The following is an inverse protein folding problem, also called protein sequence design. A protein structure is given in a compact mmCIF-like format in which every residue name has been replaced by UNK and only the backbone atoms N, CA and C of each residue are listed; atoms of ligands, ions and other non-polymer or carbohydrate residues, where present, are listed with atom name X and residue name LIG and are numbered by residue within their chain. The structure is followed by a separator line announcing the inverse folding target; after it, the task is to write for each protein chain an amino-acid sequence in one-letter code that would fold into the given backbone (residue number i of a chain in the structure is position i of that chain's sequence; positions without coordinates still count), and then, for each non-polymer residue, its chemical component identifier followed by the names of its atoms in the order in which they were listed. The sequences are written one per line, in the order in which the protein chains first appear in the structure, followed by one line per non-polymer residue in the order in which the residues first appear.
data_IF_882563898454
#
_entry.id   IF_882563898454
#
_cell.length_a   1.000
_cell.length_b   1.000
_cell.length_c   1.000
_cell.angle_alpha   90.00
_cell.angle_beta   90.00
_cell.angle_gamma   90.00
#
_symmetry.space_group_name_H-M   'P 1'
#
loop_
_entity.id
_entity.type
_entity.pdbx_description
1 polymer ?
#
# COMPACT_ATOMS: atom_id res chain seq x y z
N UNK A 1 -0.54 12.27 -10.48
CA UNK A 1 1.04 12.74 -9.80
C UNK A 1 1.13 11.58 -8.65
N UNK A 2 1.97 10.98 -8.97
CA UNK A 2 2.70 10.27 -7.51
C UNK A 2 3.92 10.71 -6.97
N UNK A 3 3.70 10.69 -5.59
CA UNK A 3 4.79 10.67 -4.61
C UNK A 3 5.11 9.77 -4.18
N UNK A 4 6.86 9.44 -4.24
CA UNK A 4 6.99 8.00 -3.27
C UNK A 4 7.80 8.79 -2.01
N UNK A 5 7.99 7.98 -1.14
CA UNK A 5 8.39 8.17 0.26
C UNK A 5 8.87 7.01 0.54
N UNK A 6 10.45 7.00 0.22
CA UNK A 6 11.28 5.61 0.21
C UNK A 6 12.63 5.96 1.06
N UNK A 7 12.46 7.17 1.53
CA UNK A 7 13.68 8.01 2.63
C UNK A 7 13.19 8.08 3.77
N UNK A 8 11.95 8.06 4.35
CA UNK A 8 10.82 8.06 5.78
C UNK A 8 10.19 6.93 5.79
N UNK A 9 10.05 6.44 6.85
CA UNK A 9 8.68 5.46 7.88
C UNK A 9 8.01 6.28 8.07
N UNK A 10 6.33 5.81 8.38
CA UNK A 10 5.93 6.44 9.63
C UNK A 10 4.98 5.02 9.17
N UNK A 11 4.06 5.23 10.32
CA UNK A 11 2.44 4.72 10.06
C UNK A 11 1.55 4.31 9.29
N UNK A 12 0.57 3.61 9.01
CA UNK A 12 0.02 3.82 8.06
C UNK A 12 -0.83 5.00 8.34
N UNK A 13 -1.22 5.65 9.43
CA UNK A 13 -2.33 6.80 9.87
C UNK A 13 -1.60 7.75 9.50
N UNK A 14 -0.03 8.10 9.81
CA UNK A 14 0.48 8.98 9.68
C UNK A 14 1.20 8.99 8.32
N UNK A 15 1.37 8.21 7.15
CA UNK A 15 1.26 8.11 6.04
C UNK A 15 0.09 8.92 5.11
N UNK A 16 -0.97 8.35 5.85
CA UNK A 16 -2.35 9.05 5.10
C UNK A 16 -2.71 10.54 5.25
N UNK A 17 -2.28 10.87 7.00
CA UNK A 17 -1.71 12.46 6.62
C UNK A 17 -1.37 13.25 6.10
N UNK A 18 0.02 12.79 5.94
CA UNK A 18 0.92 13.26 4.86
C UNK A 18 0.41 13.68 3.78
N UNK A 19 -0.33 12.29 2.67
CA UNK A 19 -0.61 12.15 1.65
C UNK A 19 -1.80 13.09 1.85
N UNK A 20 -2.71 13.69 2.56
CA UNK A 20 -3.43 14.53 2.81
C UNK A 20 -3.12 16.04 3.02
N UNK A 21 -1.60 16.52 3.63
CA UNK A 21 -1.24 17.64 3.48
C UNK A 21 -0.66 17.94 1.99
N UNK A 22 -0.13 16.62 1.17
CA UNK A 22 0.26 17.01 -0.14
C UNK A 22 -0.54 17.26 -0.56
N UNK A 23 -2.14 17.29 -0.52
CA UNK A 23 -3.21 17.07 -1.51
C UNK A 23 -4.11 16.02 -2.46
N UNK A 24 -3.50 15.29 -1.61
CA UNK A 24 -3.80 13.54 -2.20
C UNK A 24 -4.44 12.41 -1.35
N UNK A 25 -3.77 11.25 -1.30
CA UNK A 25 -4.24 10.12 -0.27
C UNK A 25 -3.27 9.20 -0.33
N UNK A 26 -3.17 7.98 0.29
CA UNK A 26 -2.23 6.93 -0.27
C UNK A 26 -2.47 6.22 -1.67
N UNK A 27 -2.05 5.59 -1.86
CA UNK A 27 -1.53 4.77 -3.45
C UNK A 27 -2.76 4.22 -3.43
N UNK A 28 -4.09 4.39 -4.29
CA UNK A 28 -4.69 3.26 -4.41
C UNK A 28 -4.47 2.28 -5.92
N UNK A 29 -4.37 1.06 -5.37
CA UNK A 29 -3.40 -0.09 -6.66
C UNK A 29 -4.42 -0.86 -6.87
N UNK A 30 -5.87 0.41 -7.49
CA UNK A 30 -6.58 -0.68 -7.90
C UNK A 30 -6.98 -1.25 -9.44
N UNK A 31 -5.68 -1.55 -9.80
CA UNK A 31 -5.62 -2.14 -11.17
C UNK A 31 -4.00 -2.33 -11.82
N UNK A 32 -3.74 -3.61 -12.21
CA UNK A 32 -2.68 -4.41 -12.51
C UNK A 32 -1.63 -3.20 -12.85
N UNK A 33 -1.64 -2.18 -13.98
CA UNK A 33 -0.83 -1.30 -14.34
C UNK A 33 -0.18 -0.70 -12.68
N UNK A 34 -1.42 -0.07 -12.14
CA UNK A 34 -0.54 0.47 -10.97
C UNK A 34 0.30 -0.57 -9.91
N UNK A 35 -0.26 -1.93 -10.10
CA UNK A 35 0.50 -2.97 -8.95
C UNK A 35 1.90 -2.52 -9.61
N UNK A 36 2.11 -2.87 -11.31
CA UNK A 36 3.13 -2.99 -11.40
C UNK A 36 3.53 -1.66 -11.85
N UNK A 37 3.87 -0.79 -11.78
CA UNK A 37 4.20 0.29 -11.23
C UNK A 37 4.69 0.69 -9.47
N UNK A 38 3.90 0.21 -8.84
CA UNK A 38 4.32 0.05 -7.47
C UNK A 38 5.86 -0.93 -7.50
N UNK A 39 5.62 -1.80 -7.92
CA UNK A 39 6.66 -2.82 -8.59
C UNK A 39 8.29 -2.53 -8.80
N UNK A 40 7.81 -1.92 -9.95
CA UNK A 40 8.73 -0.93 -10.81
C UNK A 40 9.59 -0.28 -9.90
N UNK A 41 8.88 0.33 -9.14
CA UNK A 41 9.46 1.02 -8.28
C UNK A 41 10.16 1.13 -6.87
N UNK A 42 10.03 -0.36 -6.69
CA UNK A 42 10.30 -0.35 -5.26
C UNK A 42 12.08 -1.26 -5.87
N UNK A 43 11.76 -1.96 -7.28
CA UNK A 43 13.04 -2.86 -7.50
C UNK A 43 13.56 -1.96 -8.06
N UNK A 44 14.00 -0.80 -8.51
CA UNK A 44 14.31 0.49 -9.19
C UNK A 44 15.49 0.83 -7.89
N UNK A 45 14.56 1.17 -6.96
CA UNK A 45 15.16 2.22 -5.80
C UNK A 45 16.28 0.91 -4.88
N UNK A 46 15.34 -0.04 -4.56
CA UNK A 46 15.87 -0.96 -2.79
C UNK A 46 16.34 -2.20 -4.02
N UNK A 47 16.05 -2.16 -5.17
CA UNK A 47 17.36 -3.13 -6.00
C UNK A 47 16.46 -4.73 -5.55
N UNK A 48 17.02 -5.71 -6.83
CA UNK A 48 16.38 -7.10 -6.66
C UNK A 48 16.69 -7.77 -5.85
N UNK A 49 15.70 -8.72 -5.26
CA UNK A 49 15.99 -9.83 -4.13
C UNK A 49 16.02 -8.89 -2.82
N UNK A 50 15.61 -7.61 -2.90
CA UNK A 50 15.25 -7.23 -1.50
C UNK A 50 14.34 -6.84 -0.92
N UNK A 51 14.03 -7.37 0.24
CA UNK A 51 12.22 -7.12 0.91
C UNK A 51 12.18 -6.07 1.17
N UNK A 52 10.93 -5.87 0.89
CA UNK A 52 10.61 -4.32 1.03
C UNK A 52 8.93 -3.89 1.34
N UNK A 53 8.12 -2.98 1.57
CA UNK A 53 6.64 -3.23 2.18
C UNK A 53 6.77 -1.18 1.60
N UNK A 54 4.75 -1.05 1.02
CA UNK A 54 4.70 0.35 1.11
C UNK A 54 3.53 0.08 1.25
N UNK A 55 2.96 1.30 2.35
CA UNK A 55 1.46 1.35 2.77
C UNK A 55 0.89 2.14 1.81
N UNK A 56 -0.51 1.27 1.01
CA UNK A 56 -1.74 1.78 0.27
C UNK A 56 -2.89 2.37 1.10
N UNK A 57 -3.81 2.70 0.05
CA UNK A 57 -4.92 3.32 0.90
C UNK A 57 -6.20 2.51 0.85
N UNK A 58 -6.29 1.15 1.17
CA UNK A 58 -7.13 0.49 2.10
C UNK A 58 -6.76 0.11 3.22
N UNK A 59 -7.98 -0.70 3.24
CA UNK A 59 -8.41 -0.89 4.85
C UNK A 59 -9.16 -2.14 4.89
N UNK A 60 -9.09 -2.71 6.20
CA UNK A 60 -11.06 -3.68 5.67
C UNK A 60 -11.39 -3.23 7.90
N UNK A 61 -10.93 -1.84 8.42
CA UNK A 61 -11.21 -1.42 10.01
C UNK A 61 -12.94 -1.37 9.79
N UNK A 62 -13.60 -1.35 8.73
CA UNK A 62 -15.39 -1.55 8.70
C UNK A 62 -16.18 -2.53 9.22
N UNK A 63 -15.37 -3.99 8.37
CA UNK A 63 -15.41 -5.06 8.44
C UNK A 63 -14.78 -6.00 8.24
N UNK A 64 -14.32 -6.88 9.09
CA UNK A 64 -13.10 -7.69 9.07
C UNK A 64 -13.07 -8.95 7.77
N UNK A 65 -11.80 -8.76 7.26
CA UNK A 65 -11.88 -9.72 5.98
C UNK A 65 -12.49 -8.90 4.48
N UNK A 66 -13.37 -7.87 5.47
CA UNK A 66 -13.47 -7.09 3.85
C UNK A 66 -12.75 -6.17 3.66
N UNK A 67 -12.13 -5.83 2.51
CA UNK A 67 -11.29 -5.08 2.08
C UNK A 67 -11.78 -3.78 1.15
N UNK A 68 -11.99 -2.60 1.02
CA UNK A 68 -11.66 -1.55 0.65
C UNK A 68 -10.83 -0.68 0.19
N UNK A 69 -10.67 0.05 -0.77
CA UNK A 69 -10.09 1.32 -1.01
C UNK A 69 -10.62 2.34 -0.56
N UNK A 70 -10.44 3.26 -0.83
CA UNK A 70 -10.44 4.72 0.21
C UNK A 70 -11.89 5.50 -1.39
N UNK A 71 -11.90 5.38 -2.59
CA UNK A 71 -12.83 5.57 -3.05
C UNK A 71 -14.31 4.67 -3.21
N UNK A 72 -13.79 4.00 -1.55
CA UNK A 72 -15.36 2.64 -1.70
C UNK A 72 -15.15 1.57 -2.32
N UNK A 73 -14.33 1.28 -3.72
CA UNK A 73 -13.93 -0.36 -4.60
C UNK A 73 -13.57 -1.11 -3.51
N UNK A 74 -14.27 -2.36 -3.62
CA UNK A 74 -13.75 -3.35 -3.37
C UNK A 74 -12.54 -3.69 -3.71
N UNK A 75 -11.72 -3.90 -2.92
CA UNK A 75 -9.68 -4.82 -3.47
C UNK A 75 -10.31 -6.03 -3.90
N UNK A 76 -9.66 -5.99 -4.95
CA UNK A 76 -9.59 -7.81 -6.17
C UNK A 76 -8.91 -8.68 -4.86
N UNK A 77 -9.54 -9.78 -5.07
CA UNK A 77 -8.71 -10.21 -4.14
C UNK A 77 -7.49 -11.32 -4.83
N UNK A 78 -7.36 -10.99 -6.05
CA UNK A 78 -6.81 -12.00 -7.14
C UNK A 78 -5.16 -11.28 -6.97
N UNK A 79 -5.43 -9.64 -6.49
CA UNK A 79 -4.15 -9.02 -6.46
C UNK A 79 -3.28 -9.37 -4.88
N UNK A 80 -3.47 -9.98 -4.41
CA UNK A 80 -2.99 -10.37 -2.84
C UNK A 80 -1.80 -11.53 -3.25
N UNK A 81 -1.16 -11.16 -2.68
CA UNK A 81 0.00 -12.46 -2.44
C UNK A 81 -1.01 -13.89 -1.65
N UNK A 82 0.02 -14.66 -2.63
CA UNK A 82 -0.43 -16.08 -1.89
C UNK A 82 -0.62 -16.31 -0.30
N UNK A 83 -1.63 -16.69 0.35
CA UNK A 83 -1.68 -16.72 1.33
C UNK A 83 -2.31 -15.13 2.33
N UNK A 84 -2.62 -14.73 1.29
CA UNK A 84 -2.74 -13.52 2.23
C UNK A 84 -4.35 -12.88 1.82
N UNK A 85 -4.98 -11.83 1.92
CA UNK A 85 -4.58 -11.56 3.73
C UNK A 85 -4.53 -12.60 4.87
N UNK A 86 -4.00 -12.45 5.90
CA UNK A 86 -3.88 -13.50 7.16
C UNK A 86 -4.57 -13.03 7.98
N UNK A 87 -4.45 -11.63 8.11
CA UNK A 87 -4.64 -11.10 9.38
C UNK A 87 -3.94 -11.34 10.96
N UNK A 88 -2.83 -11.95 10.73
CA UNK A 88 -1.97 -12.36 11.89
C UNK A 88 -2.20 -11.74 13.38
N UNK A 89 -2.94 -12.63 14.01
CA UNK A 89 -3.18 -12.31 15.25
C UNK A 89 -4.51 -11.14 15.44
N UNK A 90 -4.93 -11.01 14.57
CA UNK A 90 -6.41 -10.51 14.19
C UNK A 90 -5.94 -9.08 14.57
N UNK A 91 -4.91 -8.27 13.94
CA UNK A 91 -3.73 -7.18 14.06
C UNK A 91 -3.63 -6.47 13.02
N UNK A 92 -3.84 -7.23 11.59
CA UNK A 92 -3.61 -6.85 10.13
C UNK A 92 -4.41 -6.01 9.48
N UNK A 93 -5.39 -4.86 9.70
CA UNK A 93 -5.82 -4.16 9.15
C UNK A 93 -6.03 -3.19 8.09
N UNK A 94 -4.34 -2.75 7.37
CA UNK A 94 -4.03 -1.63 7.10
C UNK A 94 -3.45 -2.35 5.47
N UNK A 95 -3.58 -2.04 4.64
CA UNK A 95 -3.00 -2.76 3.01
C UNK A 95 -1.50 -2.32 3.29
N UNK A 96 -0.65 -2.80 2.74
CA UNK A 96 0.44 -2.38 2.38
C UNK A 96 0.72 -3.33 0.67
N UNK A 97 1.47 -3.10 -0.08
CA UNK A 97 2.23 -3.90 -1.01
C UNK A 97 3.67 -4.70 -0.85
N UNK A 98 3.58 -6.01 -0.90
CA UNK A 98 4.93 -6.27 -0.39
C UNK A 98 5.85 -7.07 -1.48
N UNK A 99 6.74 -7.06 -1.47
CA UNK A 99 7.39 -7.80 -2.12
C UNK A 99 9.33 -8.19 -1.75
N UNK A 100 9.21 -9.72 -1.46
CA UNK A 100 10.14 -10.57 -0.58
C UNK A 100 11.44 -10.38 -1.14
N UNK A 101 12.89 -11.02 -0.67
CA UNK A 101 13.61 -11.69 -1.25
C UNK A 101 13.62 -12.59 -2.21
N UNK A 102 12.61 -13.45 -2.04
CA UNK A 102 12.41 -13.82 -3.55
C UNK A 102 11.82 -13.80 -4.39
N UNK A 103 11.00 -12.43 -4.58
CA UNK A 103 10.57 -12.03 -5.78
C UNK A 103 9.01 -12.09 -5.97
N UNK A 104 9.02 -12.40 -4.69
CA UNK A 104 6.92 -13.02 -4.90
C UNK A 104 6.73 -11.81 -4.39
N UNK A 105 5.40 -10.90 -4.60
CA UNK A 105 4.95 -9.72 -4.95
C UNK A 105 3.31 -9.78 -4.66
N UNK A 106 2.57 -8.91 -4.06
CA UNK A 106 1.33 -8.41 -4.35
C UNK A 106 0.67 -7.57 -2.83
N UNK A 107 -0.21 -7.78 -3.18
CA UNK A 107 -0.98 -6.31 -1.71
C UNK A 107 -0.83 -7.75 -0.53
N UNK A 108 -0.74 -6.82 0.51
CA UNK A 108 -0.65 -7.65 1.64
C UNK A 108 -1.49 -7.10 2.69
N UNK A 109 -2.11 -7.50 3.90
CA UNK A 109 -2.22 -6.92 5.41
C UNK A 109 -1.11 -6.38 6.00
N UNK A 110 -1.48 -5.67 6.71
CA UNK A 110 -0.08 -5.18 8.01
C UNK A 110 -0.72 -4.58 8.77
N UNK A 111 -0.02 -4.71 10.14
CA UNK A 111 -0.25 -3.97 11.32
C UNK A 111 -0.02 -2.31 11.16
N UNK A 112 -0.98 -1.50 11.20
CA UNK A 112 -1.21 -0.35 10.86
C UNK A 112 0.06 0.34 11.85
N UNK A 113 0.14 -0.05 12.28
CA UNK A 113 1.60 0.97 13.86
C UNK A 113 2.70 0.69 13.26
N UNK A 114 3.01 -0.58 12.28
CA UNK A 114 4.09 -0.50 12.00
C UNK A 114 4.93 0.45 11.32
N UNK A 115 6.39 0.96 11.33
CA UNK A 115 6.82 2.27 10.45
C UNK A 115 6.67 1.52 9.17
N UNK A 116 7.02 2.04 8.13
CA UNK A 116 7.04 1.73 7.03
C UNK A 116 6.88 2.72 5.44
N UNK A 117 7.62 2.64 4.56
CA UNK A 117 7.37 3.74 3.30
C UNK A 117 5.83 3.63 2.73
N UNK A 118 5.70 4.95 1.76
CA UNK A 118 4.47 4.77 1.38
C UNK A 118 4.85 5.53 0.29
N UNK A 119 3.40 5.72 -0.57
CA UNK A 119 3.35 6.25 -1.77
C UNK A 119 2.13 7.19 -1.62
N UNK A 120 2.13 7.96 -1.99
CA UNK A 120 0.47 9.08 -2.46
C UNK A 120 0.34 9.35 -3.83
N UNK A 121 -1.03 9.34 -3.70
CA UNK A 121 -1.49 9.80 -5.37
C UNK A 121 -1.83 11.26 -4.97
N UNK A 122 -1.75 12.50 -5.79
CA UNK A 122 -1.34 13.42 -5.12
C UNK A 122 -2.90 14.19 -6.62
N UNK A 123 -3.58 14.79 -6.25
CA UNK A 123 -5.07 14.90 -6.94
C UNK A 123 -4.33 16.36 -7.33
N UNK A 124 -4.44 16.64 -9.14
CA UNK A 124 -4.28 17.50 -9.60
C UNK A 124 -5.69 18.62 -9.52
N UNK A 125 -6.13 19.64 -8.94
CA UNK A 125 -6.66 20.44 -8.96
C UNK A 125 -6.59 21.29 -10.03
N UNK A 126 -7.56 21.30 -11.37
CA UNK A 126 -7.86 22.18 -12.21
C UNK A 126 -8.07 23.71 -11.58
N UNK A 127 -7.56 24.37 -11.56
CA UNK A 127 -7.19 25.82 -11.93
C UNK A 127 -8.31 26.83 -10.71
#
# INVERSE_FOLDING_TARGET
CYKFYFSITKSWLESESICEEDGGSLYLANSQFKLNLIRQNLVNHFGVGVAAFVYLGATDTHEEGIWNWFNGEPVNRDMFRPGTPDNYQNNQHCMCYRIDSAGLSGLDDKTCNVKGNFICEIILKDG
#
